data_IF_153768989925
#
_entry.id   IF_153768989925
#
_cell.length_a   1.000
_cell.length_b   1.000
_cell.length_c   1.000
_cell.angle_alpha   90.00
_cell.angle_beta   90.00
_cell.angle_gamma   90.00
#
_symmetry.space_group_name_H-M   'P 1'
#
loop_
_entity.id
_entity.type
_entity.pdbx_description
1 polymer ?
#
# COMPACT_ATOMS: atom_id res chain seq x y z
N UNK A 1 15.70 -0.37 -25.30
CA UNK A 1 15.03 -1.61 -24.91
C UNK A 1 15.19 -1.72 -23.14
N UNK A 2 14.13 -2.17 -23.33
CA UNK A 2 13.34 -2.63 -21.71
C UNK A 2 13.80 -4.56 -21.40
N UNK A 3 14.76 -3.86 -20.15
CA UNK A 3 15.03 -5.27 -19.51
C UNK A 3 13.61 -6.12 -18.86
N UNK A 4 13.72 -7.19 -18.84
CA UNK A 4 12.91 -8.15 -18.33
C UNK A 4 13.18 -8.45 -16.62
N UNK A 5 12.21 -8.56 -16.22
CA UNK A 5 12.30 -8.94 -14.57
C UNK A 5 11.18 -10.09 -14.58
N UNK A 6 11.65 -10.34 -13.19
CA UNK A 6 10.74 -11.38 -12.61
C UNK A 6 10.45 -11.16 -11.21
N UNK A 7 8.97 -11.49 -10.62
CA UNK A 7 8.26 -11.31 -9.63
C UNK A 7 7.62 -12.37 -9.07
N UNK A 8 7.83 -11.94 -7.83
CA UNK A 8 6.38 -13.46 -7.06
C UNK A 8 4.99 -13.13 -7.16
N UNK A 9 4.07 -13.73 -8.05
CA UNK A 9 2.97 -13.48 -7.93
C UNK A 9 1.90 -14.36 -7.39
N UNK A 10 1.49 -13.59 -5.50
CA UNK A 10 0.73 -14.31 -4.95
C UNK A 10 -0.41 -14.81 -5.32
N UNK A 11 -0.79 -14.18 -6.56
CA UNK A 11 -1.82 -14.90 -7.09
C UNK A 11 -1.97 -16.92 -7.39
N UNK A 12 -0.79 -16.67 -8.56
CA UNK A 12 0.29 -18.06 -9.28
C UNK A 12 0.63 -18.72 -8.34
N UNK A 13 1.70 -17.92 -7.12
CA UNK A 13 2.20 -18.27 -6.27
C UNK A 13 3.37 -19.03 -6.73
N UNK A 14 4.28 -18.35 -7.80
CA UNK A 14 5.25 -18.31 -8.35
C UNK A 14 5.99 -17.25 -8.97
N UNK A 15 6.94 -17.27 -9.53
CA UNK A 15 7.94 -16.13 -9.64
C UNK A 15 7.70 -16.52 -11.06
N UNK A 16 7.09 -15.54 -11.98
CA UNK A 16 7.04 -15.40 -13.21
C UNK A 16 7.79 -14.07 -13.45
N UNK A 17 7.52 -13.99 -15.13
CA UNK A 17 8.72 -13.13 -15.89
C UNK A 17 7.57 -11.58 -15.64
N UNK A 18 7.95 -10.41 -15.48
CA UNK A 18 6.65 -9.39 -15.42
C UNK A 18 6.47 -9.36 -16.74
N UNK A 19 4.92 -9.13 -17.08
CA UNK A 19 5.06 -8.56 -18.54
C UNK A 19 3.64 -7.33 -17.89
N UNK A 20 3.98 -6.69 -18.26
CA UNK A 20 3.20 -4.87 -18.11
C UNK A 20 2.04 -4.91 -19.39
N UNK A 21 0.89 -4.45 -18.82
CA UNK A 21 -0.38 -4.09 -20.24
C UNK A 21 0.08 -3.49 -20.80
N UNK A 22 1.00 -2.65 -21.04
CA UNK A 22 1.61 -1.16 -21.87
C UNK A 22 3.09 -1.96 -21.64
N UNK A 23 3.69 -1.88 -22.81
CA UNK A 23 5.08 -1.59 -23.18
C UNK A 23 5.92 -0.97 -22.47
N UNK A 24 5.13 0.32 -21.86
CA UNK A 24 6.27 1.13 -21.71
C UNK A 24 5.97 1.81 -20.63
N UNK A 25 4.40 2.01 -20.44
CA UNK A 25 4.46 2.08 -18.81
C UNK A 25 3.89 1.22 -17.99
N UNK A 26 3.58 1.23 -16.66
CA UNK A 26 3.66 0.71 -15.63
C UNK A 26 2.52 1.30 -14.86
N UNK A 27 1.75 0.80 -13.98
CA UNK A 27 0.46 1.18 -13.44
C UNK A 27 1.11 0.57 -11.58
N UNK A 28 1.68 1.20 -10.97
CA UNK A 28 1.56 0.36 -9.40
C UNK A 28 1.03 0.91 -8.39
N UNK A 29 -0.27 0.25 -7.98
CA UNK A 29 -0.91 0.46 -6.78
C UNK A 29 -0.15 0.63 -5.82
N UNK A 30 -0.10 1.43 -4.56
CA UNK A 30 0.71 0.56 -3.13
C UNK A 30 -0.44 1.10 -2.19
N UNK A 31 -0.42 0.45 -1.01
CA UNK A 31 -1.24 0.21 0.24
C UNK A 31 -0.54 1.66 1.08
N UNK A 32 -1.33 2.80 1.32
CA UNK A 32 -0.52 3.54 2.37
C UNK A 32 -0.65 3.63 3.67
N UNK A 33 -0.60 4.68 4.15
CA UNK A 33 -0.89 5.06 5.50
C UNK A 33 -2.31 5.03 6.07
N UNK A 34 -2.79 4.75 7.18
CA UNK A 34 -3.95 5.27 8.07
C UNK A 34 -3.98 6.76 8.50
N UNK A 35 -4.89 7.37 8.56
CA UNK A 35 -5.02 8.47 9.61
C UNK A 35 -5.22 8.29 11.04
N UNK A 36 -5.55 7.34 12.01
CA UNK A 36 -5.23 6.79 12.92
C UNK A 36 -4.21 6.46 13.72
N UNK A 37 -3.13 6.71 13.39
CA UNK A 37 -1.68 6.44 14.15
C UNK A 37 -0.57 7.15 13.14
N UNK A 38 0.41 7.33 13.89
CA UNK A 38 1.61 7.66 13.45
C UNK A 38 2.14 6.46 12.62
N UNK A 39 2.99 6.64 11.24
CA UNK A 39 3.64 5.44 10.62
C UNK A 39 4.68 4.64 11.48
N UNK A 40 4.50 3.80 12.00
CA UNK A 40 5.82 2.65 12.65
C UNK A 40 6.66 1.90 11.62
N UNK A 41 7.56 1.35 12.08
CA UNK A 41 8.86 0.50 11.62
C UNK A 41 8.24 -0.40 10.26
N UNK A 42 6.87 -0.83 10.78
CA UNK A 42 6.46 -2.08 9.92
C UNK A 42 5.68 -1.02 8.57
N UNK A 43 5.43 -0.43 8.71
CA UNK A 43 4.94 1.32 7.60
C UNK A 43 5.80 1.53 6.57
N UNK A 44 7.01 1.88 7.78
CA UNK A 44 8.27 2.18 6.70
C UNK A 44 8.55 0.89 6.15
N UNK A 45 8.71 -0.23 6.66
CA UNK A 45 9.41 -1.12 5.79
C UNK A 45 8.99 -1.66 4.18
N UNK A 46 7.47 -1.62 4.41
CA UNK A 46 6.17 -1.37 2.93
C UNK A 46 6.51 -0.07 2.22
N UNK A 47 6.77 1.02 2.78
CA UNK A 47 6.81 2.22 1.95
C UNK A 47 8.54 2.04 0.94
N UNK A 48 9.49 1.28 1.83
CA UNK A 48 10.76 1.43 1.39
C UNK A 48 10.63 0.87 0.30
N UNK A 49 10.10 -0.63 0.63
CA UNK A 49 10.16 -1.81 -0.67
C UNK A 49 9.13 -1.17 -1.63
N UNK A 50 8.42 -1.06 -1.62
CA UNK A 50 7.45 0.00 -2.65
C UNK A 50 8.35 0.83 -3.47
N UNK A 51 9.29 1.58 -2.79
CA UNK A 51 9.96 2.49 -3.72
C UNK A 51 11.30 1.98 -4.34
N UNK A 52 11.65 0.86 -3.82
CA UNK A 52 12.82 0.37 -4.60
C UNK A 52 12.18 -0.77 -5.62
N UNK A 53 10.82 -1.34 -5.83
CA UNK A 53 10.12 -1.48 -6.82
C UNK A 53 10.13 -0.80 -7.98
N UNK A 54 9.79 0.55 -7.49
CA UNK A 54 9.32 1.81 -8.87
C UNK A 54 10.53 2.11 -8.82
N UNK A 55 11.60 2.12 -8.27
CA UNK A 55 13.45 2.73 -8.76
C UNK A 55 13.49 1.71 -9.70
N UNK A 56 13.67 0.35 -9.70
CA UNK A 56 14.00 -0.66 -10.72
C UNK A 56 13.28 -0.97 -11.53
N UNK A 57 11.36 -0.83 -11.50
CA UNK A 57 11.10 -0.32 -13.07
C UNK A 57 11.33 0.50 -13.92
N UNK A 58 11.61 1.49 -13.12
CA UNK A 58 12.47 3.03 -13.91
C UNK A 58 13.53 2.73 -14.56
N UNK A 59 14.62 1.69 -13.85
CA UNK A 59 16.05 1.39 -14.22
C UNK A 59 15.79 0.72 -15.45
N UNK A 60 14.67 0.01 -15.19
CA UNK A 60 14.62 -0.80 -16.50
C UNK A 60 13.93 -0.48 -17.40
N UNK A 61 13.84 0.63 -17.72
CA UNK A 61 13.84 1.39 -18.99
C UNK A 61 11.50 1.70 -18.88
N UNK A 62 11.18 1.70 -18.04
CA UNK A 62 9.75 1.45 -17.46
C UNK A 62 9.20 2.82 -17.14
N UNK A 63 8.25 3.38 -17.38
CA UNK A 63 7.61 4.44 -17.09
C UNK A 63 6.53 4.23 -16.07
N UNK A 64 6.81 4.61 -14.86
CA UNK A 64 5.77 4.57 -13.74
C UNK A 64 5.35 5.26 -13.43
N UNK A 65 3.87 5.05 -13.13
CA UNK A 65 2.94 5.60 -12.46
C UNK A 65 2.04 5.37 -11.68
N UNK A 66 2.25 5.46 -10.11
CA UNK A 66 2.35 5.39 -9.33
C UNK A 66 0.89 5.69 -8.30
N UNK A 67 0.15 5.22 -7.83
CA UNK A 67 -1.06 5.28 -6.87
C UNK A 67 -1.04 4.65 -5.59
N UNK A 68 -1.09 5.95 -4.74
CA UNK A 68 -0.80 5.66 -2.47
C UNK A 68 -2.23 5.92 -2.61
N UNK A 69 -3.18 4.95 -1.69
CA UNK A 69 -3.81 5.69 -0.74
C UNK A 69 -4.06 6.08 0.24
N UNK A 70 -4.47 6.59 0.90
CA UNK A 70 -4.65 7.17 2.37
C UNK A 70 -5.89 7.10 3.08
N UNK A 71 -6.04 5.94 3.73
CA UNK A 71 -7.13 5.48 4.28
C UNK A 71 -7.60 6.50 5.83
N UNK A 72 -8.32 6.66 6.00
CA UNK A 72 -9.42 8.07 6.38
C UNK A 72 -10.33 7.28 7.23
N UNK A 73 -11.11 6.17 6.80
CA UNK A 73 -12.66 5.50 7.11
C UNK A 73 -12.66 4.02 6.11
N UNK A 74 -12.19 3.25 7.11
CA UNK A 74 -12.38 1.91 6.87
C UNK A 74 -12.85 1.00 7.84
N UNK A 75 -13.21 -0.39 7.64
CA UNK A 75 -13.61 -1.62 7.93
C UNK A 75 -12.12 -2.43 8.07
N UNK A 76 -11.62 -3.02 9.68
CA UNK A 76 -10.54 -3.68 8.87
C UNK A 76 -11.08 -5.14 9.44
N UNK A 77 -11.83 -6.22 9.12
CA UNK A 77 -12.42 -7.62 9.41
C UNK A 77 -11.05 -8.43 9.44
N UNK A 78 -10.36 -8.84 10.79
CA UNK A 78 -9.55 -9.75 10.91
C UNK A 78 -10.45 -10.78 12.09
N UNK A 79 -10.23 -12.13 11.74
CA UNK A 79 -10.72 -13.25 12.63
C UNK A 79 -10.76 -12.90 14.16
N UNK A 80 -9.82 -12.17 14.22
CA UNK A 80 -9.86 -12.00 15.79
C UNK A 80 -10.03 -10.27 16.53
N UNK A 81 -10.67 -9.49 15.32
CA UNK A 81 -11.57 -8.26 15.34
C UNK A 81 -13.11 -8.05 15.12
N UNK A 82 -13.82 -7.89 16.26
CA UNK A 82 -15.18 -7.59 16.17
C UNK A 82 -15.72 -7.10 15.54
N UNK A 83 -14.95 -6.52 14.41
CA UNK A 83 -15.72 -5.64 12.99
C UNK A 83 -15.38 -4.23 13.43
N UNK A 84 -14.94 -3.99 14.58
CA UNK A 84 -15.04 -2.42 14.52
C UNK A 84 -13.62 -2.04 13.98
N UNK A 85 -14.33 -0.66 13.44
CA UNK A 85 -13.14 0.01 12.48
C UNK A 85 -12.60 0.46 13.52
N UNK A 86 -10.92 0.86 13.05
CA UNK A 86 -10.03 0.93 14.10
C UNK A 86 -9.90 2.62 14.07
N UNK A 87 -10.68 2.98 13.38
CA UNK A 87 -10.84 5.09 13.07
C UNK A 87 -11.72 4.82 15.05
N UNK A 88 -13.21 4.08 14.97
CA UNK A 88 -13.72 3.73 15.68
C UNK A 88 -12.94 3.45 17.01
N UNK A 89 -12.18 2.59 16.97
CA UNK A 89 -11.17 2.71 18.37
C UNK A 89 -11.10 3.48 19.02
N UNK A 90 -9.90 4.16 18.08
CA UNK A 90 -9.14 5.38 18.62
C UNK A 90 -9.83 6.36 19.19
N UNK A 91 -11.29 6.67 18.22
CA UNK A 91 -12.19 7.97 18.81
C UNK A 91 -12.69 7.33 20.13
N UNK A 92 -12.82 6.27 20.58
CA UNK A 92 -13.11 6.27 21.68
C UNK A 92 -12.37 5.79 22.97
N UNK A 93 -11.17 5.87 22.54
CA UNK A 93 -9.68 5.50 23.39
C UNK A 93 -9.66 7.30 23.44
N UNK A 94 -9.56 8.27 22.69
CA UNK A 94 -9.18 9.57 22.73
C UNK A 94 -10.92 10.00 22.84
N UNK A 95 -11.95 10.07 23.31
CA UNK A 95 -12.55 10.92 23.54
C UNK A 95 -13.04 12.02 22.43
N UNK A 96 -12.80 11.59 20.99
CA UNK A 96 -13.24 12.63 19.99
C UNK A 96 -14.06 11.65 19.03
N UNK A 97 -14.39 12.63 18.08
CA UNK A 97 -14.92 11.85 16.69
C UNK A 97 -14.28 11.21 15.50
N UNK A 98 -14.87 10.54 14.94
CA UNK A 98 -13.94 9.58 13.99
C UNK A 98 -13.40 10.83 12.98
N UNK A 99 -14.15 11.85 12.81
CA UNK A 99 -13.84 12.99 11.96
C UNK A 99 -12.83 13.79 12.52
N UNK A 100 -12.89 13.84 13.88
CA UNK A 100 -11.54 14.81 14.19
C UNK A 100 -10.03 14.14 14.73
N UNK A 101 -10.20 12.43 14.81
CA UNK A 101 -8.82 11.70 14.56
C UNK A 101 -8.64 12.13 13.20
N UNK A 102 -9.24 11.88 12.40
CA UNK A 102 -8.93 11.42 10.58
C UNK A 102 -8.27 13.22 10.35
N UNK A 103 -8.04 14.17 10.85
CA UNK A 103 -7.87 15.50 11.23
C UNK A 103 -6.99 15.33 11.98
N UNK A 104 -6.27 14.98 12.57
CA UNK A 104 -5.57 15.39 13.59
C UNK A 104 -3.93 14.60 13.07
#
# INVERSE_FOLDING_TARGET
MVMTMQLYNTLTRQIEKFVPFNERQVTLYTCGPTVYHYAHIGNMRSYISEDVLEKTLNYLGYKVKRCMNITDVGHLTSDSDSGDDKMLKEAKREHMSVLDIAKK
#
